data_IF_737165196743
#
_entry.id   IF_737165196743
#
_cell.length_a   1.000
_cell.length_b   1.000
_cell.length_c   1.000
_cell.angle_alpha   90.00
_cell.angle_beta   90.00
_cell.angle_gamma   90.00
#
_symmetry.space_group_name_H-M   'P 1'
#
loop_
_entity.id
_entity.type
_entity.pdbx_description
1 polymer ?
#
# COMPACT_ATOMS: atom_id res chain seq x y z
N UNK A 1 17.14 1.38 -19.26
CA UNK A 1 15.69 2.18 -17.98
C UNK A 1 17.16 3.80 -17.84
N UNK A 2 17.83 4.08 -17.13
CA UNK A 2 18.82 5.16 -17.15
C UNK A 2 19.06 5.69 -18.25
N UNK A 3 19.77 4.74 -19.26
CA UNK A 3 20.10 5.09 -20.65
C UNK A 3 19.21 5.52 -21.40
N UNK A 4 17.90 5.62 -20.93
CA UNK A 4 16.66 5.76 -22.27
C UNK A 4 15.89 6.76 -21.04
N UNK A 5 16.19 7.35 -19.89
CA UNK A 5 15.63 8.30 -19.20
C UNK A 5 16.85 9.49 -19.34
N UNK A 6 18.35 9.06 -19.47
CA UNK A 6 19.32 10.59 -19.63
C UNK A 6 18.99 11.45 -20.49
N UNK A 7 18.66 11.61 -21.89
CA UNK A 7 18.19 12.09 -22.97
C UNK A 7 16.99 13.36 -22.60
N UNK A 8 17.28 14.31 -22.76
CA UNK A 8 16.05 15.64 -22.54
C UNK A 8 14.93 15.32 -23.01
N UNK A 9 15.20 14.96 -24.31
CA UNK A 9 14.09 14.31 -25.29
C UNK A 9 13.55 13.03 -25.23
N UNK A 10 14.00 12.39 -24.12
CA UNK A 10 12.89 11.10 -23.84
C UNK A 10 11.53 11.11 -24.05
N UNK A 11 11.26 9.82 -24.35
CA UNK A 11 9.44 9.80 -24.95
C UNK A 11 8.68 9.66 -22.92
N UNK A 12 10.22 8.80 -22.12
CA UNK A 12 9.89 8.94 -20.91
C UNK A 12 9.93 10.25 -19.69
N UNK A 13 10.35 11.48 -20.36
CA UNK A 13 10.15 12.75 -19.71
C UNK A 13 9.48 12.93 -19.65
N UNK A 14 9.01 14.24 -18.85
CA UNK A 14 7.63 15.61 -19.69
C UNK A 14 7.86 16.40 -20.62
N UNK A 15 7.32 16.87 -20.90
CA UNK A 15 7.38 18.17 -22.03
C UNK A 15 8.42 19.33 -22.28
N UNK A 16 9.14 19.39 -20.63
CA UNK A 16 10.08 20.45 -20.15
C UNK A 16 11.22 19.45 -19.84
N UNK A 17 11.47 18.29 -20.04
CA UNK A 17 12.33 17.53 -19.96
C UNK A 17 12.31 17.25 -18.47
N UNK A 18 11.78 17.72 -17.62
CA UNK A 18 11.35 16.72 -15.94
C UNK A 18 10.71 15.68 -16.13
N UNK A 19 10.80 14.89 -14.96
CA UNK A 19 10.12 13.80 -14.40
C UNK A 19 9.38 13.99 -13.68
N UNK A 20 8.70 14.86 -12.81
CA UNK A 20 7.54 15.39 -12.51
C UNK A 20 6.61 16.28 -12.93
N UNK A 21 5.20 15.62 -13.68
CA UNK A 21 4.83 14.68 -14.34
C UNK A 21 5.08 14.07 -15.11
N UNK A 22 5.79 12.81 -15.19
CA UNK A 22 6.04 11.82 -16.36
C UNK A 22 5.36 10.73 -16.84
N UNK A 23 5.57 10.49 -18.13
CA UNK A 23 5.00 9.08 -18.55
C UNK A 23 5.80 8.01 -17.60
N UNK A 24 7.19 8.17 -17.22
CA UNK A 24 7.70 7.40 -16.45
C UNK A 24 7.22 7.08 -15.34
N UNK A 25 6.99 7.71 -14.67
CA UNK A 25 6.60 7.83 -12.91
C UNK A 25 4.65 7.45 -13.35
N UNK A 26 4.20 7.63 -14.98
CA UNK A 26 2.95 7.03 -14.22
C UNK A 26 3.00 5.96 -14.99
N UNK A 27 3.99 5.19 -15.36
CA UNK A 27 3.81 4.25 -16.18
C UNK A 27 4.85 3.13 -15.28
N UNK A 28 5.43 3.69 -14.25
CA UNK A 28 6.63 2.76 -13.03
C UNK A 28 6.27 1.54 -12.80
N UNK A 29 5.10 1.14 -12.16
CA UNK A 29 4.27 -0.11 -11.65
C UNK A 29 4.33 -0.90 -12.90
N UNK A 30 4.16 -1.01 -14.29
CA UNK A 30 4.72 -2.29 -15.10
C UNK A 30 6.66 -2.13 -15.37
N UNK A 31 7.02 -0.89 -15.13
CA UNK A 31 8.66 -1.43 -14.84
C UNK A 31 9.00 -1.93 -14.33
N UNK A 32 8.59 -1.92 -12.87
CA UNK A 32 9.27 -2.81 -11.53
C UNK A 32 8.60 -4.39 -12.24
N UNK A 33 7.26 -4.61 -12.14
CA UNK A 33 6.83 -5.89 -12.57
C UNK A 33 7.66 -6.21 -13.59
N UNK A 34 8.36 -6.09 -14.94
CA UNK A 34 8.95 -6.24 -15.91
C UNK A 34 10.97 -6.25 -14.83
N UNK A 35 11.04 -5.38 -14.50
CA UNK A 35 12.28 -5.68 -13.90
C UNK A 35 12.24 -7.61 -12.94
N UNK A 36 11.57 -7.22 -11.91
CA UNK A 36 11.50 -8.19 -10.87
C UNK A 36 11.15 -9.46 -12.21
N UNK A 37 10.29 -9.73 -12.54
CA UNK A 37 9.59 -10.84 -13.56
C UNK A 37 11.13 -11.25 -14.51
N UNK A 38 11.87 -10.29 -15.30
CA UNK A 38 13.11 -11.00 -16.02
C UNK A 38 14.10 -11.02 -14.83
N UNK A 39 14.43 -10.64 -13.71
CA UNK A 39 15.41 -11.04 -12.87
C UNK A 39 15.23 -12.64 -11.94
N UNK A 40 13.84 -12.69 -11.93
CA UNK A 40 12.87 -14.03 -11.85
C UNK A 40 13.06 -15.45 -12.65
N UNK A 41 13.19 -15.16 -13.66
CA UNK A 41 13.17 -16.19 -14.63
C UNK A 41 14.51 -15.90 -15.02
N UNK A 42 15.40 -15.39 -15.02
CA UNK A 42 16.94 -15.55 -15.30
C UNK A 42 17.38 -16.23 -14.18
N UNK A 43 17.38 -16.28 -12.82
CA UNK A 43 17.61 -16.75 -12.05
C UNK A 43 16.70 -18.01 -11.88
N UNK A 44 15.73 -18.14 -11.94
CA UNK A 44 14.82 -19.53 -12.36
C UNK A 44 15.57 -20.81 -13.03
N UNK A 45 15.83 -20.27 -14.32
CA UNK A 45 16.85 -20.75 -15.15
C UNK A 45 18.00 -21.51 -14.77
N UNK A 46 18.74 -20.52 -14.37
CA UNK A 46 19.92 -20.98 -13.65
C UNK A 46 19.83 -21.49 -12.36
N UNK A 47 18.98 -21.60 -11.53
CA UNK A 47 18.87 -22.87 -10.41
C UNK A 47 18.14 -23.83 -10.79
N UNK A 48 17.25 -24.05 -12.22
CA UNK A 48 17.09 -25.16 -12.69
C UNK A 48 15.42 -25.89 -11.81
N UNK A 49 14.96 -24.33 -11.36
CA UNK A 49 13.81 -24.21 -11.34
C UNK A 49 12.62 -24.07 -12.40
N UNK A 50 13.19 -23.48 -13.62
CA UNK A 50 12.63 -23.17 -14.37
C UNK A 50 13.22 -24.12 -16.33
N UNK A 51 13.02 -25.25 -16.27
CA UNK A 51 13.52 -26.02 -17.21
C UNK A 51 12.88 -25.71 -18.55
N UNK A 52 11.75 -24.76 -18.95
CA UNK A 52 10.92 -24.83 -20.01
C UNK A 52 9.94 -23.74 -19.65
N UNK A 53 9.56 -22.90 -21.08
CA UNK A 53 9.53 -21.70 -20.80
C UNK A 53 7.26 -21.96 -20.35
N UNK A 54 7.14 -23.11 -20.90
CA UNK A 54 5.74 -23.79 -19.84
C UNK A 54 5.45 -23.54 -18.61
N UNK A 55 6.65 -23.52 -17.87
CA UNK A 55 6.53 -23.53 -16.22
C UNK A 55 6.62 -22.17 -16.07
N UNK A 56 6.47 -20.98 -16.93
CA UNK A 56 6.80 -19.70 -16.11
C UNK A 56 4.86 -19.75 -15.96
N UNK A 57 4.07 -19.37 -17.06
CA UNK A 57 2.41 -19.30 -16.89
C UNK A 57 2.01 -20.66 -15.38
N UNK A 58 2.49 -21.45 -15.87
CA UNK A 58 2.19 -22.18 -14.33
C UNK A 58 2.55 -22.14 -13.02
N UNK A 59 3.89 -21.23 -13.07
CA UNK A 59 4.20 -20.65 -11.60
C UNK A 59 3.43 -19.70 -11.63
N UNK A 60 3.22 -18.70 -12.93
CA UNK A 60 2.17 -17.43 -12.21
C UNK A 60 1.32 -17.93 -11.81
N UNK A 61 0.50 -18.76 -12.43
CA UNK A 61 -0.77 -19.44 -11.66
C UNK A 61 -0.67 -19.74 -10.48
N UNK A 62 0.04 -20.43 -9.83
CA UNK A 62 0.73 -21.09 -8.42
C UNK A 62 0.82 -19.57 -7.55
N UNK A 63 1.10 -18.98 -8.40
CA UNK A 63 1.33 -17.80 -7.12
C UNK A 63 0.16 -16.96 -7.36
N UNK A 64 -0.81 -16.66 -8.09
CA UNK A 64 -2.05 -16.57 -8.03
C UNK A 64 -3.21 -17.21 -6.60
N UNK A 65 -2.85 -18.31 -7.03
CA UNK A 65 -3.65 -19.51 -6.05
C UNK A 65 -3.74 -18.90 -4.44
N UNK A 66 -2.25 -18.21 -4.49
CA UNK A 66 -2.24 -17.85 -3.02
C UNK A 66 -2.70 -16.42 -2.74
N UNK A 67 -3.36 -15.59 -3.75
CA UNK A 67 -4.27 -14.39 -3.53
C UNK A 67 -5.21 -14.70 -3.67
N UNK A 68 -6.12 -15.95 -4.29
CA UNK A 68 -7.69 -15.86 -3.64
C UNK A 68 -8.66 -15.24 -2.60
N UNK A 69 -7.95 -15.70 -1.58
CA UNK A 69 -8.54 -14.92 -0.58
C UNK A 69 -8.64 -13.31 -0.83
N UNK A 70 -7.80 -12.98 -0.69
CA UNK A 70 -7.22 -11.16 -0.81
C UNK A 70 -8.35 -10.74 -2.17
N UNK A 71 -8.75 -11.35 -3.44
CA UNK A 71 -9.32 -11.25 -4.41
C UNK A 71 -11.10 -10.77 -4.27
N UNK A 72 -11.33 -11.83 -2.79
CA UNK A 72 -13.11 -11.69 -2.99
C UNK A 72 -12.90 -10.86 -1.30
N UNK A 73 -11.80 -10.38 -0.69
CA UNK A 73 -11.76 -9.51 0.13
C UNK A 73 -11.83 -7.89 -0.35
N UNK A 74 -11.06 -7.58 -1.90
CA UNK A 74 -10.52 -6.66 -2.13
C UNK A 74 -12.18 -6.32 -2.90
N UNK A 75 -12.96 -7.14 -3.60
CA UNK A 75 -14.20 -7.40 -4.44
C UNK A 75 -15.00 -6.61 -3.48
N UNK A 76 -15.53 -7.10 -2.11
CA UNK A 76 -16.31 -6.67 -0.78
C UNK A 76 -15.94 -5.13 -0.70
N UNK A 77 -14.46 -4.80 -0.64
CA UNK A 77 -14.20 -3.21 -0.43
C UNK A 77 -14.59 -2.43 -1.13
N UNK A 78 -14.04 -3.26 -2.28
CA UNK A 78 -14.51 -1.81 -3.38
C UNK A 78 -16.15 -1.69 -3.45
N UNK A 79 -16.66 -2.63 -3.19
CA UNK A 79 -18.60 -2.70 -3.47
C UNK A 79 -18.44 -1.45 -1.98
N UNK A 80 -18.29 -1.46 -0.71
CA UNK A 80 -18.68 -0.63 0.35
C UNK A 80 -17.73 0.49 0.27
N UNK A 81 -16.73 0.94 -0.37
CA UNK A 81 -16.51 2.15 -1.09
C UNK A 81 -16.92 3.09 -2.29
N UNK A 82 -17.42 2.19 -2.89
CA UNK A 82 -18.79 2.64 -3.85
C UNK A 82 -19.89 2.59 -2.96
N UNK A 83 -20.43 2.24 -2.35
CA UNK A 83 -21.63 2.85 -1.78
C UNK A 83 -21.79 4.14 -0.67
N UNK A 84 -20.16 3.98 -0.15
CA UNK A 84 -19.72 5.04 0.87
C UNK A 84 -19.58 6.15 -0.05
N UNK A 85 -19.03 6.21 -1.26
CA UNK A 85 -18.68 7.35 -1.88
C UNK A 85 -20.55 7.92 -2.03
N UNK A 86 -20.82 6.81 -2.69
CA UNK A 86 -22.00 7.11 -3.58
C UNK A 86 -23.09 7.98 -2.50
N UNK A 87 -23.29 7.10 -1.11
CA UNK A 87 -24.49 7.49 -0.32
C UNK A 87 -23.72 9.31 0.33
N UNK A 88 -22.02 9.56 0.15
CA UNK A 88 -21.53 10.65 0.29
C UNK A 88 -20.97 11.08 1.54
N UNK A 89 -21.56 9.64 2.71
CA UNK A 89 -21.04 9.58 4.28
C UNK A 89 -19.64 9.94 4.00
N UNK A 90 -18.65 9.03 2.73
CA UNK A 90 -17.27 9.68 3.04
C UNK A 90 -16.65 11.18 3.51
N UNK A 91 -17.89 11.57 2.62
CA UNK A 91 -17.46 13.43 2.01
C UNK A 91 -18.51 13.98 4.03
N UNK A 92 -19.47 13.42 4.16
CA UNK A 92 -20.15 14.11 5.26
C UNK A 92 -18.90 13.89 6.43
N UNK A 93 -18.16 12.66 6.43
CA UNK A 93 -17.41 12.39 8.07
C UNK A 93 -16.35 13.58 7.63
N UNK A 94 -15.69 13.29 6.66
CA UNK A 94 -14.43 13.85 6.22
C UNK A 94 -14.69 15.15 6.38
N UNK A 95 -15.66 16.35 6.16
CA UNK A 95 -15.97 17.89 6.56
C UNK A 95 -16.33 18.10 7.64
N UNK A 96 -17.53 17.24 8.44
CA UNK A 96 -17.31 17.28 9.81
C UNK A 96 -16.27 17.57 10.80
N UNK A 97 -15.17 16.13 10.23
CA UNK A 97 -13.53 15.78 10.95
C UNK A 97 -12.93 17.00 10.58
N UNK A 98 -13.20 17.64 9.43
CA UNK A 98 -12.10 18.63 9.51
C UNK A 98 -12.63 20.02 10.34
N UNK A 99 -13.93 19.99 10.29
CA UNK A 99 -14.72 21.18 11.04
C UNK A 99 -14.20 21.34 12.55
N UNK A 100 -14.21 19.88 13.30
CA UNK A 100 -13.93 19.65 14.26
C UNK A 100 -12.70 19.92 14.82
N UNK A 101 -12.11 19.54 13.82
CA UNK A 101 -10.11 19.42 14.06
C UNK A 101 -9.69 20.58 14.10
N UNK A 102 -10.61 22.01 13.03
CA UNK A 102 -9.80 23.01 12.97
C UNK A 102 -10.78 23.74 14.19
N UNK A 103 -11.70 23.42 14.65
CA UNK A 103 -12.71 24.62 15.91
C UNK A 103 -11.51 24.12 17.05
N UNK A 104 -10.77 23.24 17.51
CA UNK A 104 -9.78 23.11 18.24
C UNK A 104 -8.09 23.64 17.89
N UNK A 105 -7.65 24.04 16.57
CA UNK A 105 -7.11 25.15 16.42
C UNK A 105 -5.43 23.82 16.36
N UNK A 106 -5.79 22.48 15.89
CA UNK A 106 -4.74 21.52 16.22
C UNK A 106 -3.94 21.67 15.29
N UNK A 107 -2.56 21.44 15.39
CA UNK A 107 -1.23 21.73 14.84
C UNK A 107 -1.01 20.60 13.85
N UNK A 108 -0.21 21.04 12.62
CA UNK A 108 -0.29 19.14 11.73
C UNK A 108 -0.17 18.21 12.16
N UNK A 109 1.38 18.50 12.91
CA UNK A 109 2.13 17.37 13.53
C UNK A 109 1.33 16.21 14.82
N UNK A 110 0.58 17.37 15.47
CA UNK A 110 -0.46 16.54 16.13
C UNK A 110 -1.21 15.83 15.64
N UNK A 111 -2.14 16.27 14.68
CA UNK A 111 -3.04 15.47 13.67
C UNK A 111 -2.66 14.54 13.01
N UNK A 112 -1.36 14.65 13.00
CA UNK A 112 -0.67 13.09 11.84
C UNK A 112 -0.46 12.33 13.00
N UNK A 113 0.16 12.62 14.08
CA UNK A 113 0.74 11.82 15.32
C UNK A 113 -0.53 10.84 15.96
N UNK A 114 -1.88 12.01 16.09
CA UNK A 114 -3.22 10.91 16.12
C UNK A 114 -3.51 10.09 15.63
N UNK A 115 -3.18 10.18 14.19
CA UNK A 115 -3.81 9.55 12.71
C UNK A 115 -3.01 8.38 12.82
N UNK A 116 -1.85 8.24 12.89
CA UNK A 116 -0.59 7.39 13.42
C UNK A 116 -0.85 6.30 14.56
N UNK A 117 -1.11 7.05 15.38
CA UNK A 117 -1.72 6.05 17.00
C UNK A 117 -3.21 5.81 16.10
N UNK A 118 -4.05 5.85 15.72
CA UNK A 118 -5.18 5.72 15.23
C UNK A 118 -5.10 4.77 14.33
N UNK A 119 -4.10 4.74 13.56
CA UNK A 119 -3.89 3.47 12.47
C UNK A 119 -3.30 2.24 12.82
N UNK A 120 -2.23 2.83 13.87
CA UNK A 120 -1.52 1.72 15.21
C UNK A 120 -2.10 0.69 15.47
N UNK A 121 -3.29 1.03 16.63
CA UNK A 121 -4.33 0.77 17.25
C UNK A 121 -4.96 0.02 16.00
N UNK A 122 -5.27 0.18 15.06
CA UNK A 122 -6.72 -0.53 13.98
C UNK A 122 -5.46 -1.81 13.72
N UNK A 123 -4.22 -1.54 13.39
CA UNK A 123 -3.89 -2.83 13.24
C UNK A 123 -3.75 -3.90 14.36
N UNK A 124 -3.91 -3.38 15.28
CA UNK A 124 -4.49 -4.84 16.30
C UNK A 124 -5.44 -5.46 15.84
N UNK A 125 -6.36 -5.27 15.37
CA UNK A 125 -7.63 -5.61 14.87
C UNK A 125 -7.39 -6.19 13.24
N UNK A 126 -6.78 -5.41 12.59
CA UNK A 126 -6.56 -5.53 11.12
C UNK A 126 -5.33 -5.86 10.79
N UNK A 127 -4.82 -6.80 10.95
CA UNK A 127 -3.09 -6.38 9.87
C UNK A 127 -3.03 -6.62 9.04
N UNK A 128 -4.02 -6.75 8.12
CA UNK A 128 -3.75 -6.79 6.56
C UNK A 128 -3.34 -5.11 6.10
N UNK A 129 -2.51 -4.66 6.01
CA UNK A 129 -2.46 -3.00 6.01
C UNK A 129 -2.94 -2.71 4.87
N UNK A 130 -2.94 -3.59 3.30
CA UNK A 130 -3.35 -3.19 1.95
C UNK A 130 -5.31 -2.98 2.73
N UNK A 131 -5.54 -4.12 3.31
CA UNK A 131 -7.45 -3.86 3.83
C UNK A 131 -7.77 -2.96 4.62
N UNK A 132 -6.58 -2.95 6.00
CA UNK A 132 -7.09 -1.53 6.92
C UNK A 132 -6.91 -0.20 5.54
N UNK A 133 -5.80 0.26 5.02
CA UNK A 133 -5.98 1.66 4.27
C UNK A 133 -7.09 1.56 3.66
N UNK A 134 -7.71 0.91 3.03
CA UNK A 134 -8.63 0.91 1.94
C UNK A 134 -10.05 1.08 2.60
N UNK A 135 -10.23 0.97 3.78
CA UNK A 135 -11.52 1.23 4.99
C UNK A 135 -10.85 2.72 5.03
N UNK A 136 -9.72 3.09 5.79
CA UNK A 136 -9.29 4.71 6.23
C UNK A 136 -8.83 5.27 4.68
N UNK A 137 -8.19 5.46 3.82
CA UNK A 137 -7.79 6.21 2.30
C UNK A 137 -9.36 7.05 2.32
N UNK A 138 -10.32 6.39 2.18
CA UNK A 138 -11.60 6.75 1.67
C UNK A 138 -12.46 8.30 2.69
N UNK A 139 -12.10 7.89 4.00
CA UNK A 139 -12.57 9.00 4.50
C UNK A 139 -11.01 10.33 5.33
N UNK A 140 -9.67 9.86 5.50
CA UNK A 140 -8.40 10.59 5.98
C UNK A 140 -8.14 11.00 4.99
N UNK A 141 -8.26 10.42 3.53
CA UNK A 141 -7.46 11.31 2.67
C UNK A 141 -8.12 12.82 2.56
N UNK A 142 -9.30 12.69 2.21
CA UNK A 142 -10.16 13.76 1.91
C UNK A 142 -10.15 15.09 3.12
N UNK A 143 -10.51 13.96 4.46
CA UNK A 143 -10.20 15.40 5.57
C UNK A 143 -9.08 16.17 5.93
N UNK A 144 -7.84 15.32 5.77
CA UNK A 144 -6.48 15.89 5.63
C UNK A 144 -6.23 16.97 4.65
N UNK A 145 -6.86 16.37 3.44
CA UNK A 145 -6.76 17.75 2.29
C UNK A 145 -7.25 19.15 2.82
N UNK A 146 -8.68 18.54 3.27
CA UNK A 146 -9.34 19.79 3.77
C UNK A 146 -8.79 20.48 4.94
N UNK A 147 -7.89 20.28 5.56
CA UNK A 147 -6.68 20.74 6.64
C UNK A 147 -5.56 20.92 6.15
N UNK A 148 -5.40 20.93 4.67
CA UNK A 148 -3.84 21.63 3.84
C UNK A 148 -3.19 20.43 4.31
N UNK A 149 -3.19 19.26 4.19
CA UNK A 149 -2.23 18.16 3.98
C UNK A 149 -2.40 17.20 2.95
N UNK A 150 -0.75 17.29 2.39
CA UNK A 150 -1.11 16.47 0.99
C UNK A 150 -1.25 15.08 1.23
N UNK A 151 -2.10 14.35 0.41
CA UNK A 151 -2.18 12.46 0.34
C UNK A 151 -0.92 11.99 0.33
N UNK A 152 0.21 12.41 -0.16
CA UNK A 152 1.17 11.83 0.61
C UNK A 152 1.38 11.46 1.73
N UNK A 153 1.81 13.03 1.95
CA UNK A 153 1.84 12.83 4.06
C UNK A 153 1.11 11.89 4.43
N UNK A 154 -0.32 11.69 4.15
CA UNK A 154 -1.34 10.86 5.40
C UNK A 154 -0.72 9.34 4.84
N UNK A 155 -0.29 9.01 3.26
CA UNK A 155 0.20 7.78 2.95
C UNK A 155 1.01 7.56 3.39
N UNK A 156 2.25 8.01 4.00
CA UNK A 156 2.93 8.40 4.63
C UNK A 156 2.72 7.87 5.76
N UNK A 157 2.44 8.66 6.78
CA UNK A 157 1.72 8.30 8.10
C UNK A 157 1.19 7.48 8.29
N UNK A 158 0.73 6.44 7.52
CA UNK A 158 -0.59 5.45 7.40
C UNK A 158 1.18 4.18 7.68
N UNK A 159 1.45 4.54 6.30
CA UNK A 159 2.61 3.22 6.30
C UNK A 159 3.59 3.06 7.47
N UNK A 160 3.70 4.09 8.09
CA UNK A 160 4.86 4.31 9.24
C UNK A 160 4.13 3.41 10.42
N UNK A 161 2.63 4.17 10.90
CA UNK A 161 2.15 3.44 11.79
C UNK A 161 1.73 1.86 11.54
N UNK A 162 1.38 1.53 10.35
CA UNK A 162 1.20 0.23 9.82
C UNK A 162 2.34 -0.99 10.46
N UNK A 163 3.51 -0.53 10.20
CA UNK A 163 4.83 -1.03 9.60
C UNK A 163 5.18 -1.25 11.22
N UNK A 164 5.00 0.22 12.09
CA UNK A 164 5.59 -0.20 13.45
C UNK A 164 4.71 -1.18 14.32
N UNK A 165 3.24 -1.36 14.26
CA UNK A 165 2.87 -2.18 15.40
C UNK A 165 2.66 -3.45 15.02
N UNK A 166 3.12 -3.90 13.77
CA UNK A 166 2.95 -5.20 13.42
C UNK A 166 3.61 -6.34 14.10
N UNK A 167 5.07 -5.73 14.91
CA UNK A 167 5.32 -7.03 15.67
C UNK A 167 5.11 -7.09 16.93
N UNK A 168 3.61 -6.04 17.46
CA UNK A 168 3.04 -6.39 18.74
C UNK A 168 1.36 -6.57 18.46
N UNK A 169 1.09 -6.85 16.93
CA UNK A 169 -0.49 -6.67 16.56
C UNK A 169 -0.16 -8.35 16.92
N UNK A 170 -1.64 -8.68 17.45
CA UNK A 170 -1.95 -10.20 17.59
C UNK A 170 -2.63 -11.16 17.05
N UNK A 171 -3.01 -10.49 15.92
CA UNK A 171 -3.76 -10.87 14.49
C UNK A 171 -2.79 -11.17 13.63
N UNK A 172 -1.05 -10.93 13.89
CA UNK A 172 -0.01 -11.11 13.20
C UNK A 172 0.13 -12.70 12.69
N UNK A 173 -0.53 -13.20 11.87
CA UNK A 173 -0.27 -14.30 11.21
C UNK A 173 0.86 -15.21 11.53
N UNK A 174 2.18 -14.40 11.48
CA UNK A 174 3.18 -15.05 11.75
C UNK A 174 3.98 -15.09 13.00
N UNK A 175 2.68 -14.22 14.30
CA UNK A 175 3.03 -14.57 15.61
C UNK A 175 3.41 -16.28 16.15
N UNK A 176 2.66 -17.02 15.87
CA UNK A 176 3.00 -18.40 16.46
C UNK A 176 4.04 -19.36 15.77
N UNK A 177 4.79 -18.76 14.45
CA UNK A 177 5.28 -19.38 14.00
C UNK A 177 6.75 -19.07 14.63
N UNK A 178 6.79 -17.27 14.96
CA UNK A 178 8.30 -16.80 16.13
C UNK A 178 8.04 -17.24 17.37
N UNK A 179 7.28 -17.60 17.87
CA UNK A 179 6.65 -18.23 19.49
C UNK A 179 7.68 -19.55 19.03
N UNK A 180 6.99 -20.58 18.11
CA UNK A 180 7.66 -21.73 17.88
C UNK A 180 9.16 -21.87 17.64
N UNK A 181 9.52 -20.55 16.83
CA UNK A 181 11.08 -20.81 16.74
C UNK A 181 11.72 -20.01 18.46
N UNK A 182 11.21 -19.29 18.85
CA UNK A 182 11.77 -19.05 20.23
C UNK A 182 11.63 -20.25 21.05
N UNK A 183 10.40 -20.84 21.48
CA UNK A 183 10.37 -22.37 21.84
C UNK A 183 11.74 -23.40 21.55
N UNK A 184 11.70 -23.37 20.37
CA UNK A 184 13.32 -24.01 19.81
C UNK A 184 14.44 -23.84 20.82
N UNK A 185 14.68 -22.51 20.83
CA UNK A 185 16.23 -22.00 21.58
C UNK A 185 16.01 -21.72 22.73
N UNK A 186 15.13 -21.42 23.24
CA UNK A 186 14.69 -20.92 24.46
C UNK A 186 13.57 -22.04 25.58
N UNK A 187 13.82 -23.26 25.74
CA UNK A 187 12.41 -24.48 25.83
C UNK A 187 12.06 -23.75 27.27
#
# INVERSE_FOLDING_TARGET
LLAALLPADSPLRNADGGLVPSPFLKGIIPIIMAFFFMNAVVYGVKAGTIKQASDIPDLMSKALKGVGGYIVLVFVIAQFIAWFKWSNLAIFIAVNGAEWISSVEMPKLAMMALFMMLAGVMNMIVFSGSAQWAIMAPVFIPLFMLLGVDPQITQMGYRIADSTTNIISPTNPYIPMVLALIAKYNP
#
